data_IF_907691391463
#
_entry.id   IF_907691391463
#
_cell.length_a   1.000
_cell.length_b   1.000
_cell.length_c   1.000
_cell.angle_alpha   90.00
_cell.angle_beta   90.00
_cell.angle_gamma   90.00
#
_symmetry.space_group_name_H-M   'P 1'
#
loop_
_entity.id
_entity.type
_entity.pdbx_description
1 polymer ?
#
# COMPACT_ATOMS: atom_id res chain seq x y z
N UNK A 1 -29.60 20.12 73.60
CA UNK A 1 -29.19 19.02 73.02
C UNK A 1 -29.42 19.48 71.37
N UNK A 2 -28.30 20.53 70.84
CA UNK A 2 -28.57 20.72 69.41
C UNK A 2 -27.42 20.14 68.67
N UNK A 3 -28.12 18.53 67.96
CA UNK A 3 -26.96 17.87 66.89
C UNK A 3 -26.74 18.63 66.07
N UNK A 4 -25.25 19.14 65.57
CA UNK A 4 -24.86 19.76 64.64
C UNK A 4 -24.26 18.17 63.64
N UNK A 5 -25.14 18.63 62.19
CA UNK A 5 -25.19 17.82 61.22
C UNK A 5 -23.87 18.24 60.12
N UNK A 6 -22.63 17.72 60.33
CA UNK A 6 -21.88 18.05 59.27
C UNK A 6 -21.68 17.69 57.95
N UNK A 7 -22.08 18.74 57.13
CA UNK A 7 -22.37 18.43 55.41
C UNK A 7 -20.72 18.22 54.57
N UNK A 8 -20.33 17.06 54.86
CA UNK A 8 -19.00 17.10 53.92
C UNK A 8 -19.49 17.24 52.28
N UNK A 9 -18.70 18.45 52.27
CA UNK A 9 -18.44 18.91 50.52
C UNK A 9 -18.10 17.85 49.89
N UNK A 10 -18.65 16.97 49.00
CA UNK A 10 -17.98 16.26 48.21
C UNK A 10 -17.86 17.15 46.97
N UNK A 11 -16.52 17.74 46.61
CA UNK A 11 -15.66 18.16 45.81
C UNK A 11 -15.96 17.22 44.14
N UNK A 12 -16.39 17.61 43.27
CA UNK A 12 -16.68 16.86 42.64
C UNK A 12 -15.56 17.61 41.20
N UNK A 13 -14.29 16.99 41.36
CA UNK A 13 -13.50 17.05 40.47
C UNK A 13 -14.21 16.87 39.23
N UNK A 14 -14.50 17.85 38.46
CA UNK A 14 -14.67 18.01 36.84
C UNK A 14 -13.51 17.68 36.16
N UNK A 15 -14.02 16.47 35.49
CA UNK A 15 -13.27 15.61 34.44
C UNK A 15 -13.62 17.03 33.17
N UNK A 16 -12.12 17.43 33.52
CA UNK A 16 -12.26 18.31 32.65
C UNK A 16 -12.36 17.82 31.12
N UNK A 17 -13.27 17.70 30.31
CA UNK A 17 -13.14 17.41 28.82
C UNK A 17 -11.94 17.51 28.12
N UNK A 18 -11.18 16.77 28.04
CA UNK A 18 -10.26 16.64 26.70
C UNK A 18 -11.03 16.87 25.72
N UNK A 19 -11.85 17.84 25.17
CA UNK A 19 -12.37 17.72 23.91
C UNK A 19 -12.15 18.53 23.44
N UNK A 20 -11.60 18.73 22.09
CA UNK A 20 -11.18 19.45 21.20
C UNK A 20 -9.72 19.69 21.28
N UNK A 21 -9.05 19.33 20.81
CA UNK A 21 -7.45 19.68 20.29
C UNK A 21 -8.29 19.27 18.52
N UNK A 22 -8.88 20.87 18.18
CA UNK A 22 -8.89 20.91 16.63
C UNK A 22 -8.09 20.17 15.91
N UNK A 23 -7.99 19.60 15.12
CA UNK A 23 -6.92 19.28 13.48
C UNK A 23 -6.41 20.09 13.04
N UNK A 24 -5.35 21.14 13.42
CA UNK A 24 -4.86 22.79 13.42
C UNK A 24 -3.67 21.91 12.78
N UNK A 25 -3.21 20.99 12.43
CA UNK A 25 -2.15 19.87 11.28
C UNK A 25 -2.53 19.72 10.46
N UNK A 26 -1.82 19.92 9.33
CA UNK A 26 -1.95 18.63 8.16
C UNK A 26 -0.85 17.71 8.81
N UNK A 27 -0.93 16.46 7.60
CA UNK A 27 -0.07 15.06 8.01
C UNK A 27 1.36 15.23 7.93
N UNK A 28 1.66 16.11 6.85
CA UNK A 28 3.10 16.55 7.31
C UNK A 28 3.16 16.87 8.59
N UNK A 29 2.84 18.30 8.94
CA UNK A 29 3.27 18.75 10.14
C UNK A 29 2.87 18.13 11.43
N UNK A 30 2.29 17.28 11.04
CA UNK A 30 1.39 16.28 12.56
C UNK A 30 2.95 15.19 12.17
N UNK A 31 3.36 14.39 11.09
CA UNK A 31 4.19 13.75 11.56
C UNK A 31 5.26 14.01 11.91
N UNK A 32 6.08 15.34 11.85
CA UNK A 32 6.92 16.24 12.11
C UNK A 32 7.22 16.56 13.34
N UNK A 33 5.82 17.17 14.08
CA UNK A 33 5.80 17.05 15.53
C UNK A 33 5.66 15.94 16.72
N UNK A 34 5.17 14.67 16.01
CA UNK A 34 5.11 13.40 16.59
C UNK A 34 7.21 12.91 16.89
N UNK A 35 7.58 13.40 16.22
CA UNK A 35 9.16 12.89 16.13
C UNK A 35 9.81 12.22 15.47
N UNK A 36 8.61 10.91 15.39
CA UNK A 36 9.26 9.75 15.22
C UNK A 36 9.31 9.27 13.28
N UNK A 37 9.56 10.49 12.79
CA UNK A 37 9.03 10.06 11.35
C UNK A 37 9.86 11.16 10.42
N UNK A 38 11.45 11.18 11.07
CA UNK A 38 12.18 12.24 10.46
C UNK A 38 13.19 11.32 9.50
N UNK A 39 12.90 10.10 9.40
CA UNK A 39 13.57 9.65 7.79
C UNK A 39 12.29 9.46 6.82
N UNK A 40 11.06 9.48 6.75
CA UNK A 40 10.21 9.92 6.13
C UNK A 40 10.11 11.68 5.80
N UNK A 41 10.33 12.46 6.89
CA UNK A 41 10.05 14.02 6.31
C UNK A 41 10.93 13.67 5.33
N UNK A 42 12.22 13.36 5.52
CA UNK A 42 13.67 13.76 4.50
C UNK A 42 13.06 13.48 3.70
N UNK A 43 12.84 12.04 3.48
CA UNK A 43 12.49 11.27 2.20
C UNK A 43 10.76 12.15 1.19
N UNK A 44 10.03 12.44 1.89
CA UNK A 44 9.32 13.23 1.49
C UNK A 44 10.18 14.81 0.22
N UNK A 45 11.08 15.54 1.52
CA UNK A 45 11.82 16.45 1.01
C UNK A 45 12.73 16.61 -0.31
N UNK A 46 13.76 14.96 -0.23
CA UNK A 46 13.88 14.53 -1.76
C UNK A 46 13.28 14.10 -2.49
N UNK A 47 12.16 13.43 -2.25
CA UNK A 47 11.27 13.59 -3.33
C UNK A 47 10.22 14.32 -3.64
N UNK A 48 10.82 15.49 -3.56
CA UNK A 48 9.42 16.53 -3.55
C UNK A 48 8.30 16.48 -3.22
N UNK A 49 7.37 15.94 -2.13
CA UNK A 49 6.18 15.36 -2.12
C UNK A 49 5.61 16.21 -1.02
N UNK A 50 6.44 17.17 -0.48
CA UNK A 50 6.10 17.72 0.47
C UNK A 50 4.79 18.80 0.44
N UNK A 51 4.58 19.32 -0.79
CA UNK A 51 3.61 20.08 -1.35
C UNK A 51 2.19 19.30 -1.64
N UNK A 52 2.22 18.05 -2.25
CA UNK A 52 1.67 17.29 -2.47
C UNK A 52 0.79 16.63 -1.27
N UNK A 53 1.56 16.40 0.05
CA UNK A 53 1.11 15.52 0.73
C UNK A 53 0.43 16.57 1.79
N UNK A 54 0.91 18.10 1.77
CA UNK A 54 -0.16 18.71 2.45
C UNK A 54 -1.03 19.36 1.76
N UNK A 55 -1.40 19.25 0.43
CA UNK A 55 -2.49 19.85 -0.43
C UNK A 55 -3.54 19.55 0.14
N UNK A 56 -5.01 19.43 -0.44
CA UNK A 56 -6.23 18.93 -0.35
C UNK A 56 -6.68 17.35 -0.80
N UNK A 57 -6.77 17.40 0.86
CA UNK A 57 -7.07 15.78 1.01
C UNK A 57 -8.68 15.38 0.91
N UNK A 58 -9.34 14.61 1.03
CA UNK A 58 -8.36 13.76 2.10
C UNK A 58 -7.61 12.49 2.04
N UNK A 59 -6.53 12.35 2.65
CA UNK A 59 -5.27 11.53 2.73
C UNK A 59 -5.67 10.48 3.54
N UNK A 60 -5.11 8.91 3.14
CA UNK A 60 -4.99 8.05 4.34
C UNK A 60 -3.64 7.49 4.24
N UNK A 61 -2.29 7.82 4.92
CA UNK A 61 -1.03 7.60 4.99
C UNK A 61 -0.66 6.71 5.86
N UNK A 62 -0.04 5.60 5.48
CA UNK A 62 0.52 4.53 5.92
C UNK A 62 1.94 4.71 6.42
N UNK A 63 2.27 5.37 7.55
CA UNK A 63 3.81 6.44 7.74
C UNK A 63 4.53 5.49 8.77
N UNK A 64 5.32 4.79 7.94
CA UNK A 64 6.43 4.13 8.41
C UNK A 64 7.51 4.86 9.75
N UNK A 65 7.68 4.24 10.56
CA UNK A 65 8.27 5.13 11.84
C UNK A 65 10.20 5.19 11.39
N UNK A 66 10.54 5.83 12.23
CA UNK A 66 12.39 5.87 11.99
C UNK A 66 12.40 4.52 12.49
N UNK A 67 11.87 3.90 13.37
CA UNK A 67 12.73 1.90 13.48
C UNK A 67 12.19 1.05 12.45
N UNK A 68 10.80 1.51 11.60
CA UNK A 68 10.82 0.74 10.44
C UNK A 68 11.46 1.11 9.29
N UNK A 69 12.00 1.95 8.86
CA UNK A 69 13.35 2.58 8.26
C UNK A 69 14.36 2.04 8.43
N UNK A 70 14.94 1.38 9.66
CA UNK A 70 16.22 0.90 10.15
C UNK A 70 16.13 -0.46 10.40
N UNK A 71 14.45 -1.00 9.67
CA UNK A 71 14.68 -2.79 9.30
C UNK A 71 15.41 -2.65 7.98
N UNK A 72 15.04 -1.58 7.76
CA UNK A 72 15.47 -2.12 5.64
C UNK A 72 17.13 -2.45 5.75
N UNK A 73 17.50 -3.01 4.65
CA UNK A 73 19.02 -3.02 4.92
C UNK A 73 19.55 -2.01 4.61
N UNK A 74 21.26 -1.96 5.48
CA UNK A 74 21.96 -0.99 5.55
C UNK A 74 22.23 -0.40 4.28
N UNK A 75 22.15 0.96 3.81
CA UNK A 75 22.11 2.10 2.92
C UNK A 75 21.15 1.92 1.80
N UNK A 76 20.31 1.31 2.39
CA UNK A 76 19.18 1.75 1.27
C UNK A 76 18.61 2.87 1.39
N UNK A 77 18.44 3.28 2.87
CA UNK A 77 17.72 4.38 2.32
C UNK A 77 18.31 5.69 1.82
N UNK A 78 19.92 5.91 2.47
CA UNK A 78 21.14 6.63 1.49
C UNK A 78 20.54 6.59 0.12
N UNK A 79 20.61 5.32 -0.67
CA UNK A 79 20.65 5.29 -1.98
C UNK A 79 19.15 5.69 -2.83
N UNK A 80 18.02 5.76 -1.69
CA UNK A 80 17.10 5.80 -2.49
C UNK A 80 16.85 7.76 -2.13
N UNK A 81 17.63 8.51 -1.21
CA UNK A 81 17.68 9.25 -1.15
C UNK A 81 18.56 10.40 -2.19
N UNK A 82 19.34 9.43 -3.20
CA UNK A 82 20.28 9.92 -4.00
C UNK A 82 19.05 10.58 -5.42
N UNK A 83 19.36 11.98 -6.20
CA UNK A 83 18.90 12.31 -6.77
C UNK A 83 18.64 11.01 -8.19
N UNK A 84 19.38 10.24 -8.90
CA UNK A 84 19.68 9.20 -9.67
C UNK A 84 18.38 8.34 -8.99
N UNK A 85 18.02 8.08 -8.07
CA UNK A 85 16.92 7.31 -6.99
C UNK A 85 15.63 8.41 -7.28
N UNK A 86 15.26 9.01 -7.43
CA UNK A 86 14.50 10.45 -6.74
C UNK A 86 12.34 9.67 -7.40
N UNK A 87 12.92 9.11 -8.77
CA UNK A 87 11.43 8.12 -9.39
C UNK A 87 11.29 7.11 -8.24
N UNK A 88 12.07 6.52 -7.93
CA UNK A 88 11.88 4.96 -7.21
C UNK A 88 11.38 5.67 -5.81
N UNK A 89 12.45 6.38 -4.90
CA UNK A 89 11.57 6.87 -3.98
C UNK A 89 10.25 7.85 -3.73
N UNK A 90 9.84 8.19 -5.05
CA UNK A 90 8.71 9.30 -5.19
C UNK A 90 7.42 7.75 -5.57
N UNK A 91 7.92 6.67 -6.12
CA UNK A 91 6.79 5.60 -6.00
C UNK A 91 6.39 5.06 -5.11
N UNK A 92 7.78 4.77 -3.90
CA UNK A 92 7.51 4.10 -2.77
C UNK A 92 6.51 5.20 -1.89
N UNK A 93 6.81 6.28 -2.09
CA UNK A 93 6.08 7.20 -0.97
C UNK A 93 4.88 7.65 -1.77
N UNK A 94 4.51 7.13 -2.63
CA UNK A 94 3.13 7.38 -3.21
C UNK A 94 2.36 6.02 -2.69
N UNK A 95 3.00 5.05 -2.59
CA UNK A 95 2.72 4.03 -2.72
C UNK A 95 1.64 3.52 -1.02
N UNK A 96 2.47 4.58 -0.24
CA UNK A 96 2.36 4.45 1.12
C UNK A 96 1.18 5.67 1.47
N UNK A 97 0.28 6.26 0.68
CA UNK A 97 -0.59 6.93 0.50
C UNK A 97 -1.91 6.60 -0.52
N UNK A 98 -3.06 6.51 0.29
CA UNK A 98 -4.39 6.02 -0.37
C UNK A 98 -5.33 7.30 -0.49
N UNK A 99 -5.87 7.67 -1.56
CA UNK A 99 -7.41 8.37 -1.61
C UNK A 99 -8.06 8.02 -0.67
N UNK A 100 -8.48 9.07 0.00
CA UNK A 100 -10.08 8.89 0.86
C UNK A 100 -8.97 9.32 2.59
N UNK A 101 -10.23 9.77 3.02
CA UNK A 101 -10.03 9.04 4.48
C UNK A 101 -10.52 8.06 4.83
N UNK A 102 -9.57 6.53 5.57
CA UNK A 102 -10.01 4.96 5.62
C UNK A 102 -9.48 4.97 7.51
N UNK A 103 -10.84 4.89 7.96
CA UNK A 103 -10.39 5.07 9.59
C UNK A 103 -10.27 3.64 9.71
N UNK A 104 -9.48 3.03 11.34
CA UNK A 104 -9.59 1.81 11.39
C UNK A 104 -10.25 1.15 11.37
N UNK A 105 -11.73 1.36 12.11
CA UNK A 105 -12.52 0.39 11.45
C UNK A 105 -13.14 -0.06 10.66
N UNK A 106 -13.25 1.09 9.64
CA UNK A 106 -13.53 0.90 8.23
C UNK A 106 -12.37 -0.05 7.31
N UNK A 107 -11.35 -0.37 7.67
CA UNK A 107 -10.47 -1.25 7.36
C UNK A 107 -10.61 -2.77 7.99
N UNK A 108 -11.38 -3.35 8.61
CA UNK A 108 -11.64 -4.51 8.81
C UNK A 108 -12.72 -5.17 7.80
N UNK A 109 -13.57 -4.32 6.99
CA UNK A 109 -14.19 -4.93 6.04
C UNK A 109 -13.80 -4.51 4.64
N UNK A 110 -12.23 -4.18 4.13
CA UNK A 110 -11.49 -3.83 3.38
C UNK A 110 -10.51 -4.85 3.07
N UNK A 111 -10.02 -5.68 1.83
CA UNK A 111 -9.27 -6.72 1.83
C UNK A 111 -8.28 -5.69 0.85
N UNK A 112 -7.75 -4.77 0.67
CA UNK A 112 -7.10 -3.91 -0.05
C UNK A 112 -7.62 -2.61 -0.49
N UNK A 113 -6.30 -1.25 -0.69
CA UNK A 113 -6.81 0.02 -1.16
C UNK A 113 -6.18 0.01 -2.25
N UNK A 114 -6.16 1.21 -3.10
CA UNK A 114 -5.75 1.69 -4.33
C UNK A 114 -5.28 3.17 -3.84
N UNK A 115 -3.26 2.67 -3.62
CA UNK A 115 -2.52 3.77 -3.67
C UNK A 115 -2.32 4.70 -4.73
N UNK A 116 -1.66 6.01 -4.39
CA UNK A 116 -1.61 7.44 -5.37
C UNK A 116 -0.63 6.68 -6.31
N UNK A 117 0.26 5.27 -5.96
CA UNK A 117 1.06 5.22 -6.86
C UNK A 117 0.20 4.17 -7.90
N UNK A 118 -1.19 4.11 -7.44
CA UNK A 118 -1.72 3.38 -8.63
C UNK A 118 -1.71 1.36 -8.40
N UNK A 119 -0.79 1.19 -7.63
CA UNK A 119 -1.00 0.23 -7.18
C UNK A 119 -1.81 -0.58 -5.57
N UNK A 120 -2.23 -1.65 -5.26
CA UNK A 120 -2.97 -2.33 -4.61
C UNK A 120 -2.62 -2.13 -3.70
N UNK A 121 -2.55 -2.18 -2.09
CA UNK A 121 -2.24 -2.18 -0.93
C UNK A 121 -2.98 -3.00 -0.23
N UNK A 122 -2.53 -4.88 -0.23
CA UNK A 122 -3.07 -5.55 0.70
C UNK A 122 -3.35 -5.33 2.16
N UNK A 123 -4.63 -5.45 2.62
CA UNK A 123 -5.38 -5.26 3.97
C UNK A 123 -5.46 -6.49 4.48
N UNK A 124 -4.92 -6.81 5.53
CA UNK A 124 -5.25 -8.14 6.79
C UNK A 124 -5.50 -7.90 7.98
N UNK A 125 -6.26 -9.00 8.36
CA UNK A 125 -6.60 -8.53 9.60
C UNK A 125 -6.11 -10.33 10.58
N UNK A 126 -4.83 -10.29 11.52
CA UNK A 126 -4.58 -11.32 11.66
C UNK A 126 -4.87 -11.34 12.97
N UNK A 127 -4.92 -12.22 14.04
CA UNK A 127 -5.18 -12.19 15.60
C UNK A 127 -5.54 -10.73 16.15
N UNK A 128 -6.33 -10.00 15.74
CA UNK A 128 -6.58 -8.99 15.85
C UNK A 128 -5.76 -7.51 15.47
N UNK A 129 -4.52 -8.14 14.79
CA UNK A 129 -3.80 -7.09 13.83
C UNK A 129 -4.24 -6.62 12.87
N UNK A 130 -4.12 -5.32 12.06
CA UNK A 130 -4.10 -5.01 11.31
C UNK A 130 -2.83 -5.28 10.29
N UNK A 131 -2.47 -5.49 9.42
CA UNK A 131 -1.60 -6.06 8.31
C UNK A 131 -1.49 -5.32 7.62
N UNK A 132 -0.66 -4.31 6.57
CA UNK A 132 -0.86 -3.92 5.31
C UNK A 132 0.74 -4.43 4.83
N UNK A 133 0.78 -4.94 3.28
CA UNK A 133 1.37 -5.67 2.81
C UNK A 133 2.40 -6.24 3.91
N UNK A 134 2.34 -6.71 4.61
CA UNK A 134 2.76 -7.60 5.53
C UNK A 134 3.52 -6.69 6.93
N UNK A 135 3.31 -5.60 6.42
CA UNK A 135 3.73 -4.53 7.54
C UNK A 135 2.54 -4.08 8.56
N UNK A 136 3.42 -4.08 10.13
CA UNK A 136 1.81 -4.43 11.54
C UNK A 136 1.46 -2.93 11.22
N UNK A 137 0.53 -1.84 11.47
CA UNK A 137 -0.45 -1.00 12.03
C UNK A 137 -0.24 -1.06 13.64
N UNK A 138 0.88 -0.31 13.86
CA UNK A 138 1.46 0.18 15.48
C UNK A 138 0.35 1.25 15.92
N UNK A 139 -0.34 1.85 15.34
CA UNK A 139 -0.83 3.39 15.94
C UNK A 139 -1.56 3.59 14.17
N UNK A 140 -3.33 4.09 15.08
CA UNK A 140 -4.12 4.00 14.36
C UNK A 140 -4.83 5.51 14.56
N UNK A 141 -5.24 6.10 13.28
CA UNK A 141 -6.32 7.38 13.57
C UNK A 141 -6.35 8.69 14.32
N UNK A 142 -4.50 8.63 13.87
CA UNK A 142 -3.77 9.98 14.19
C UNK A 142 -4.77 11.00 12.98
N UNK A 143 -5.01 11.96 13.03
CA UNK A 143 -6.34 12.31 12.78
C UNK A 143 -5.71 13.88 12.19
N UNK A 144 -5.56 14.33 11.03
CA UNK A 144 -5.24 15.63 10.62
C UNK A 144 -6.18 16.27 9.67
N UNK A 145 -5.87 17.81 9.30
CA UNK A 145 -7.03 18.67 9.25
C UNK A 145 -7.01 17.89 7.22
N UNK A 146 -6.33 17.23 6.95
CA UNK A 146 -6.32 16.69 5.09
C UNK A 146 -6.03 15.18 5.30
N UNK A 147 -6.37 14.83 6.04
CA UNK A 147 -6.77 13.00 6.33
C UNK A 147 -6.00 12.44 7.70
N UNK A 148 -5.67 11.31 7.77
CA UNK A 148 -5.13 10.39 8.66
C UNK A 148 -4.23 9.86 8.57
N UNK A 149 -3.45 9.58 9.92
CA UNK A 149 -2.15 8.71 9.90
C UNK A 149 -2.36 7.41 10.07
N UNK A 150 -1.96 6.50 9.68
CA UNK A 150 -1.98 5.08 10.56
C UNK A 150 0.00 4.84 10.51
N UNK A 151 0.28 4.58 11.51
CA UNK A 151 2.01 4.06 11.59
C UNK A 151 1.82 2.70 11.81
N UNK A 152 3.04 2.91 10.89
CA UNK A 152 3.55 0.85 10.54
C UNK A 152 5.04 0.89 10.70
N UNK A 153 5.00 -0.15 11.09
CA UNK A 153 5.94 -1.17 12.16
C UNK A 153 7.39 -1.63 10.99
N UNK A 154 6.87 -0.99 9.16
CA UNK A 154 7.73 -1.49 8.56
C UNK A 154 7.46 -0.72 6.91
N UNK A 155 8.33 -0.31 5.93
CA UNK A 155 8.09 0.32 5.13
C UNK A 155 7.48 -0.68 4.16
N UNK A 156 6.52 -0.33 3.47
CA UNK A 156 6.07 -1.07 2.01
C UNK A 156 6.58 -0.77 0.94
N UNK A 157 6.63 -1.61 0.49
CA UNK A 157 7.56 -1.02 -1.07
C UNK A 157 6.58 -1.93 -2.58
N UNK A 158 6.48 -1.15 -3.65
CA UNK A 158 5.33 -1.58 -5.14
C UNK A 158 6.00 -2.74 -5.25
N UNK A 159 5.16 -3.47 -6.14
CA UNK A 159 6.20 -4.34 -6.90
C UNK A 159 6.41 -3.80 -8.34
N UNK A 160 7.86 -4.09 -8.38
CA UNK A 160 8.53 -3.61 -9.49
C UNK A 160 8.60 -4.91 -10.49
N UNK A 161 7.81 -5.61 -10.70
CA UNK A 161 7.48 -6.96 -11.24
C UNK A 161 6.43 -6.97 -12.46
N UNK A 162 6.96 -6.54 -13.44
CA UNK A 162 5.70 -6.75 -14.30
C UNK A 162 4.60 -8.04 -14.66
N UNK A 163 3.69 -8.55 -15.03
CA UNK A 163 2.55 -9.87 -14.80
C UNK A 163 3.59 -10.91 -15.60
N UNK A 164 4.83 -10.74 -16.50
CA UNK A 164 5.16 -12.12 -16.58
C UNK A 164 6.07 -12.45 -15.96
N UNK A 165 6.79 -11.87 -15.09
CA UNK A 165 7.41 -11.78 -13.62
C UNK A 165 6.92 -12.87 -12.22
N UNK A 166 5.80 -11.82 -12.49
CA UNK A 166 4.70 -12.33 -11.11
C UNK A 166 4.41 -13.91 -11.61
N UNK A 167 3.61 -14.08 -13.15
CA UNK A 167 3.51 -15.11 -13.45
C UNK A 167 4.71 -16.35 -13.47
N UNK A 168 5.90 -16.06 -13.76
CA UNK A 168 7.01 -16.86 -13.83
C UNK A 168 7.47 -17.34 -12.21
N UNK A 169 7.23 -16.12 -11.28
CA UNK A 169 7.59 -16.56 -9.65
C UNK A 169 6.41 -17.49 -9.35
N UNK A 170 4.98 -17.19 -9.34
CA UNK A 170 4.48 -17.89 -9.24
C UNK A 170 4.53 -19.49 -9.54
N UNK A 171 5.11 -19.84 -10.57
CA UNK A 171 5.14 -21.11 -10.97
C UNK A 171 4.14 -22.32 -11.40
N UNK A 172 2.81 -21.85 -11.42
CA UNK A 172 1.64 -22.12 -12.29
C UNK A 172 1.24 -22.03 -13.51
N UNK A 173 2.19 -20.86 -14.29
CA UNK A 173 1.43 -20.07 -15.33
C UNK A 173 2.65 -20.60 -16.91
N UNK A 174 3.32 -21.60 -16.53
CA UNK A 174 4.41 -22.10 -17.68
C UNK A 174 3.50 -22.03 -18.71
N UNK A 175 2.86 -22.47 -19.69
CA UNK A 175 2.14 -22.74 -20.60
C UNK A 175 1.18 -21.75 -21.04
N UNK A 176 0.72 -20.68 -20.00
CA UNK A 176 0.09 -19.51 -20.60
C UNK A 176 1.16 -18.52 -20.85
N UNK A 177 2.47 -18.26 -20.44
CA UNK A 177 3.83 -18.10 -20.84
C UNK A 177 4.08 -18.12 -21.85
N UNK A 178 4.81 -19.55 -22.07
CA UNK A 178 4.82 -20.05 -23.48
C UNK A 178 3.87 -19.48 -24.74
N UNK A 179 2.45 -19.37 -24.51
CA UNK A 179 1.59 -19.04 -25.37
C UNK A 179 1.83 -17.40 -25.67
N UNK A 180 1.45 -16.70 -24.28
CA UNK A 180 2.13 -15.47 -24.64
C UNK A 180 3.45 -15.06 -25.66
N UNK A 181 4.61 -15.89 -25.06
CA UNK A 181 5.83 -15.82 -25.89
C UNK A 181 5.30 -16.23 -27.47
N UNK A 182 4.84 -17.37 -27.70
CA UNK A 182 4.29 -18.03 -29.03
C UNK A 182 3.72 -16.98 -29.79
N UNK A 183 2.45 -16.09 -29.63
CA UNK A 183 2.05 -14.99 -29.46
C UNK A 183 2.39 -13.47 -29.78
N UNK A 184 3.94 -13.05 -29.32
CA UNK A 184 4.52 -12.12 -29.56
C UNK A 184 4.01 -11.01 -28.49
N UNK A 185 3.03 -11.13 -27.56
CA UNK A 185 2.72 -10.61 -26.71
C UNK A 185 3.17 -10.13 -25.19
N UNK A 186 4.25 -11.19 -24.95
CA UNK A 186 5.32 -10.67 -23.75
C UNK A 186 5.48 -8.95 -23.79
N UNK A 187 6.40 -8.38 -24.52
CA UNK A 187 6.32 -6.95 -24.17
C UNK A 187 4.75 -6.22 -24.18
N UNK A 188 3.96 -6.52 -24.87
CA UNK A 188 2.57 -5.94 -24.21
C UNK A 188 2.25 -6.09 -23.06
N UNK A 189 2.71 -7.47 -22.32
CA UNK A 189 2.23 -7.35 -20.60
C UNK A 189 3.66 -7.23 -20.20
N UNK A 190 4.62 -7.27 -20.28
CA UNK A 190 5.89 -6.18 -19.68
C UNK A 190 5.42 -4.51 -19.30
N UNK A 191 4.60 -3.85 -20.44
CA UNK A 191 4.71 -2.74 -20.55
C UNK A 191 3.63 -1.88 -19.40
N UNK A 192 4.67 -0.71 -19.48
CA UNK A 192 3.28 0.27 -18.16
C UNK A 192 2.03 0.51 -18.79
N UNK A 193 1.62 0.30 -19.43
CA UNK A 193 0.14 0.01 -19.36
C UNK A 193 -0.68 -0.56 -18.40
N UNK A 194 -1.66 0.02 -17.43
CA UNK A 194 -2.70 -1.26 -16.65
C UNK A 194 -3.22 -1.99 -17.24
N UNK A 195 -2.91 -2.99 -17.11
CA UNK A 195 -3.64 -4.43 -17.40
C UNK A 195 -4.20 -5.57 -16.99
N UNK A 196 -5.42 -5.83 -17.02
CA UNK A 196 -5.87 -7.02 -15.86
C UNK A 196 -5.81 -7.96 -16.98
N UNK A 197 -5.35 -9.22 -16.70
CA UNK A 197 -5.15 -10.61 -17.19
C UNK A 197 -5.56 -11.50 -16.59
N UNK A 198 -6.65 -12.26 -16.82
CA UNK A 198 -7.25 -13.84 -16.24
C UNK A 198 -6.45 -14.53 -16.62
N UNK A 199 -5.61 -14.96 -15.82
CA UNK A 199 -4.73 -16.20 -15.98
C UNK A 199 -4.88 -17.82 -15.78
N UNK A 200 -5.15 -18.29 -17.12
CA UNK A 200 -5.23 -19.77 -16.51
C UNK A 200 -4.44 -20.57 -15.71
N UNK A 201 -4.14 -21.23 -15.22
CA UNK A 201 -3.37 -22.07 -14.98
C UNK A 201 -2.75 -23.41 -15.71
N UNK A 202 -1.64 -23.95 -15.63
CA UNK A 202 -1.18 -25.30 -15.98
C UNK A 202 -2.30 -26.05 -16.12
N UNK A 203 -2.89 -26.48 -15.14
CA UNK A 203 -4.23 -27.51 -14.61
C UNK A 203 -5.25 -26.82 -15.55
N UNK A 204 -5.49 -25.81 -15.99
CA UNK A 204 -6.67 -25.47 -16.73
C UNK A 204 -6.05 -25.66 -17.79
N UNK A 205 -4.84 -25.43 -18.34
CA UNK A 205 -4.73 -26.30 -19.85
C UNK A 205 -4.93 -27.59 -19.76
N UNK A 206 -4.43 -28.39 -18.96
CA UNK A 206 -4.37 -29.60 -19.07
C UNK A 206 -6.08 -30.29 -19.19
N UNK A 207 -6.77 -29.51 -18.82
CA UNK A 207 -8.50 -29.90 -19.04
C UNK A 207 -8.69 -29.54 -20.24
N UNK A 208 -7.94 -29.03 -21.56
CA UNK A 208 -8.43 -28.84 -23.03
C UNK A 208 -8.06 -30.30 -23.20
N UNK A 209 -8.37 -30.94 -24.60
CA UNK A 209 -8.63 -31.83 -25.42
C UNK A 209 -6.42 -32.17 -25.83
N UNK A 210 -6.47 -33.30 -25.54
CA UNK A 210 -4.96 -33.19 -26.05
C UNK A 210 -4.68 -32.99 -27.26
N UNK A 211 -2.98 -32.07 -27.53
CA UNK A 211 -2.79 -31.65 -28.66
C UNK A 211 -3.21 -30.46 -28.68
N UNK A 212 -4.26 -29.54 -28.16
CA UNK A 212 -4.85 -28.88 -28.42
C UNK A 212 -3.85 -27.22 -28.28
N UNK A 213 -3.42 -26.95 -27.18
CA UNK A 213 -2.06 -26.47 -26.77
C UNK A 213 -0.73 -26.55 -27.73
N UNK A 214 -0.75 -27.43 -27.87
CA UNK A 214 0.44 -27.85 -28.92
C UNK A 214 0.09 -27.33 -30.32
N UNK A 215 -1.21 -27.55 -30.70
CA UNK A 215 -1.43 -27.27 -32.23
C UNK A 215 -1.53 -25.43 -32.01
N UNK A 216 -1.80 -24.94 -30.91
CA UNK A 216 -2.42 -23.43 -31.09
C UNK A 216 -0.75 -22.85 -30.98
N UNK A 217 0.13 -23.66 -30.59
CA UNK A 217 1.36 -22.77 -30.02
C UNK A 217 2.09 -23.05 -31.62
N UNK A 218 2.11 -23.60 -32.31
CA UNK A 218 2.55 -23.41 -33.79
C UNK A 218 2.46 -22.16 -34.41
N UNK A 219 3.72 -22.02 -35.17
CA UNK A 219 3.56 -20.56 -36.07
C UNK A 219 2.50 -19.92 -36.75
N UNK A 220 2.02 -21.25 -37.42
CA UNK A 220 0.85 -21.40 -38.63
C UNK A 220 -0.46 -20.74 -37.40
N UNK A 221 -0.57 -20.93 -36.20
CA UNK A 221 -1.74 -20.61 -35.48
C UNK A 221 -1.51 -19.25 -34.99
N UNK A 222 -0.25 -18.54 -34.91
CA UNK A 222 -0.22 -17.00 -34.19
C UNK A 222 -1.14 -16.46 -33.69
N UNK A 223 -1.84 -16.20 -34.86
CA UNK A 223 -2.81 -15.16 -34.96
C UNK A 223 -4.54 -15.45 -34.17
N UNK A 224 -4.40 -16.85 -34.02
CA UNK A 224 -5.40 -17.58 -33.68
C UNK A 224 -5.64 -17.79 -32.37
N UNK A 225 -3.82 -17.49 -31.75
CA UNK A 225 -3.36 -18.10 -30.74
C UNK A 225 -3.29 -16.58 -29.74
N UNK A 226 -3.07 -15.22 -30.36
CA UNK A 226 -3.27 -13.96 -29.93
C UNK A 226 -4.40 -13.94 -29.49
N UNK A 227 -5.52 -13.79 -30.48
CA UNK A 227 -7.05 -13.77 -30.39
C UNK A 227 -7.50 -14.19 -29.29
N UNK A 228 -6.95 -15.48 -29.09
CA UNK A 228 -7.67 -16.18 -27.76
C UNK A 228 -7.54 -15.41 -26.30
N UNK A 229 -5.92 -15.50 -26.77
CA UNK A 229 -5.05 -14.43 -25.90
C UNK A 229 -5.27 -13.01 -24.97
N UNK A 230 -6.14 -12.25 -25.97
CA UNK A 230 -6.69 -11.04 -25.99
C UNK A 230 -8.00 -11.05 -25.86
N UNK A 231 -9.05 -12.36 -25.60
CA UNK A 231 -10.37 -11.94 -24.90
C UNK A 231 -10.20 -11.91 -23.82
#
# INVERSE_FOLDING_TARGET
MKKIVSYALATWMSVASMSAFGFEKNIVDTAVEAGKFKTLAAALGAAGLVDAVKGPGPFTVFAPSDEAFAKLPKGTVETLLKPENKDKLKAILTYHVVPGKVMAKDVLGVKGAKSLNGQRIDVKVDGGKVMVDGAQVVATDIACTNGVIHVIDSVILPSEDNIPTVATKAGKFNTLLAAAKAAGLVEALSGDKALTVFAPTDDAFAKLPKDTVATLLKPENKDKLKAILLF
#
